data_IF_010355672033
#
_entry.id   IF_010355672033
#
_cell.length_a   1.000
_cell.length_b   1.000
_cell.length_c   1.000
_cell.angle_alpha   90.00
_cell.angle_beta   90.00
_cell.angle_gamma   90.00
#
_symmetry.space_group_name_H-M   'P 1'
#
loop_
_entity.id
_entity.type
_entity.pdbx_description
1 polymer ?
#
# COMPACT_ATOMS: atom_id res chain seq x y z
N UNK A 1 -3.77 -9.12 -16.40
CA UNK A 1 -5.15 -8.98 -15.17
C UNK A 1 -6.17 -9.65 -14.33
N UNK A 2 -5.42 -9.08 -13.24
CA UNK A 2 -5.80 -9.96 -11.97
C UNK A 2 -7.22 -10.17 -11.71
N UNK A 3 -7.65 -11.29 -10.67
CA UNK A 3 -8.84 -11.56 -11.06
C UNK A 3 -9.36 -11.00 -9.46
N UNK A 4 -10.33 -10.11 -9.35
CA UNK A 4 -10.84 -9.76 -7.87
C UNK A 4 -12.15 -10.32 -7.75
N UNK A 5 -12.34 -11.19 -6.44
CA UNK A 5 -13.45 -11.81 -6.25
C UNK A 5 -14.09 -10.90 -4.98
N UNK A 6 -13.68 -10.02 -4.29
CA UNK A 6 -13.65 -9.40 -2.94
C UNK A 6 -15.36 -8.81 -2.85
N UNK A 7 -15.83 -8.43 -4.30
CA UNK A 7 -17.23 -8.12 -4.21
C UNK A 7 -18.04 -9.50 -4.80
N UNK A 8 -17.95 -10.74 -4.48
CA UNK A 8 -18.75 -12.07 -4.32
C UNK A 8 -18.24 -12.90 -3.65
N UNK A 9 -17.28 -12.67 -2.83
CA UNK A 9 -16.81 -13.37 -1.71
C UNK A 9 -17.75 -14.32 -1.35
N UNK A 10 -18.65 -13.86 -0.96
CA UNK A 10 -20.13 -14.22 -0.32
C UNK A 10 -20.59 -15.60 -1.37
N UNK A 11 -20.74 -15.48 -2.29
CA UNK A 11 -21.03 -16.15 -3.46
C UNK A 11 -20.60 -17.69 -3.25
N UNK A 12 -18.96 -17.51 -3.68
CA UNK A 12 -17.60 -18.53 -3.29
C UNK A 12 -17.84 -18.97 -2.28
N UNK A 13 -18.62 -19.03 -0.96
CA UNK A 13 -18.52 -19.16 0.04
C UNK A 13 -19.78 -20.28 0.19
N UNK A 14 -20.66 -19.75 -0.33
CA UNK A 14 -22.37 -20.33 -0.44
C UNK A 14 -22.07 -21.47 -1.31
N UNK A 15 -21.48 -21.13 -2.62
CA UNK A 15 -21.01 -22.35 -3.51
C UNK A 15 -20.22 -23.62 -3.09
N UNK A 16 -19.93 -23.02 -1.67
CA UNK A 16 -19.00 -24.46 -0.44
C UNK A 16 -17.37 -24.27 -0.82
N UNK A 17 -16.85 -23.08 -1.49
CA UNK A 17 -15.15 -23.03 -1.62
C UNK A 17 -14.78 -23.21 -0.19
N UNK A 18 -13.58 -23.75 0.26
CA UNK A 18 -13.02 -23.52 1.30
C UNK A 18 -11.55 -22.83 1.60
N UNK A 19 -11.08 -23.24 0.44
CA UNK A 19 -9.95 -22.52 0.02
C UNK A 19 -9.53 -21.30 -0.75
N UNK A 20 -9.40 -20.42 -0.15
CA UNK A 20 -9.00 -18.69 -0.57
C UNK A 20 -7.33 -18.60 -1.18
N UNK A 21 -7.29 -18.81 -1.94
CA UNK A 21 -5.47 -18.46 -2.22
C UNK A 21 -5.31 -17.25 -2.87
N UNK A 22 -4.57 -16.68 -2.37
CA UNK A 22 -3.49 -15.04 -2.93
C UNK A 22 -2.03 -15.67 -3.51
N UNK A 23 -2.42 -15.05 -4.55
CA UNK A 23 -0.94 -15.18 -5.50
C UNK A 23 -0.40 -13.69 -5.57
N UNK A 24 1.14 -13.67 -4.92
CA UNK A 24 1.76 -12.41 -4.85
C UNK A 24 3.28 -12.79 -5.26
N UNK A 25 3.77 -13.70 -6.06
CA UNK A 25 4.96 -13.92 -6.42
C UNK A 25 5.46 -12.64 -7.41
N UNK A 26 6.65 -12.32 -7.00
CA UNK A 26 7.05 -10.85 -7.88
C UNK A 26 6.30 -9.61 -7.28
N UNK A 27 5.16 -9.80 -6.42
CA UNK A 27 4.65 -8.66 -6.13
C UNK A 27 5.37 -8.09 -4.82
N UNK A 28 5.20 -6.57 -4.62
CA UNK A 28 5.82 -6.06 -3.61
C UNK A 28 5.50 -6.25 -2.50
N UNK A 29 5.98 -6.15 -0.95
CA UNK A 29 5.47 -6.72 0.47
C UNK A 29 4.14 -5.40 0.69
N UNK A 30 3.80 -3.90 -0.41
CA UNK A 30 2.65 -3.79 0.40
C UNK A 30 1.51 -4.10 -0.68
N UNK A 31 1.86 -5.16 -1.88
CA UNK A 31 0.49 -5.67 -2.39
C UNK A 31 0.17 -6.43 -1.88
N UNK A 32 1.21 -7.27 -0.96
CA UNK A 32 0.80 -9.06 -0.65
C UNK A 32 -0.02 -8.49 1.40
N UNK A 33 0.54 -6.81 1.64
CA UNK A 33 -0.38 -6.60 3.19
C UNK A 33 -1.82 -6.23 2.73
N UNK A 34 -1.66 -5.41 1.45
CA UNK A 34 -3.25 -4.74 1.34
C UNK A 34 -3.99 -5.85 1.08
N UNK A 35 -3.96 -6.82 0.17
CA UNK A 35 -4.73 -7.78 -0.92
C UNK A 35 -4.88 -8.73 0.55
N UNK A 36 -3.97 -9.44 0.60
CA UNK A 36 -4.09 -10.35 2.38
C UNK A 36 -4.92 -9.57 3.42
N UNK A 37 -5.54 -8.34 3.63
CA UNK A 37 -5.78 -7.47 4.88
C UNK A 37 -7.44 -7.13 3.96
N UNK A 38 -7.38 -6.94 3.31
CA UNK A 38 -9.23 -6.71 2.51
C UNK A 38 -9.14 -8.09 2.52
N UNK A 39 -9.11 -9.04 1.74
CA UNK A 39 -9.45 -10.28 1.84
C UNK A 39 -9.45 -10.79 3.43
N UNK A 40 -9.22 -11.13 4.73
CA UNK A 40 -9.18 -11.05 5.58
C UNK A 40 -10.18 -10.16 6.52
N UNK A 41 -10.53 -9.43 6.10
CA UNK A 41 -11.63 -8.40 6.74
C UNK A 41 -13.02 -8.66 5.70
N UNK A 42 -12.66 -8.83 4.56
CA UNK A 42 -13.77 -9.52 3.61
C UNK A 42 -14.33 -10.64 4.42
N UNK A 43 -13.89 -11.50 4.25
CA UNK A 43 -13.74 -13.12 4.92
C UNK A 43 -14.71 -12.91 6.19
N UNK A 44 -13.81 -12.34 7.42
CA UNK A 44 -14.69 -11.98 8.87
C UNK A 44 -15.77 -11.38 8.83
N UNK A 45 -16.11 -10.01 7.62
CA UNK A 45 -17.24 -9.58 8.00
C UNK A 45 -18.66 -10.23 7.02
N UNK A 46 -18.29 -10.87 6.67
CA UNK A 46 -19.25 -12.04 5.85
C UNK A 46 -19.59 -13.25 7.03
N UNK A 47 -18.56 -13.62 7.86
CA UNK A 47 -18.83 -15.16 9.32
C UNK A 47 -19.58 -14.08 9.87
N UNK A 48 -19.13 -12.75 10.17
CA UNK A 48 -20.14 -11.81 11.30
C UNK A 48 -21.65 -11.01 10.82
N UNK A 49 -21.49 -11.33 9.27
CA UNK A 49 -22.93 -10.90 9.23
C UNK A 49 -23.21 -9.38 8.57
N UNK A 50 -22.08 -8.42 8.25
CA UNK A 50 -21.69 -7.52 8.34
C UNK A 50 -21.39 -6.80 7.30
N UNK A 51 -21.35 -7.54 5.80
CA UNK A 51 -20.72 -7.99 5.03
C UNK A 51 -21.73 -7.23 3.90
N UNK A 52 -21.25 -5.88 3.69
CA UNK A 52 -22.40 -5.37 2.96
C UNK A 52 -21.57 -4.23 1.48
N UNK A 53 -22.09 -3.55 0.79
CA UNK A 53 -21.16 -2.66 -0.34
C UNK A 53 -20.73 -1.42 0.13
N UNK A 54 -21.02 -0.96 1.21
CA UNK A 54 -19.92 0.38 1.56
C UNK A 54 -18.83 -0.49 2.23
N UNK A 55 -18.29 -1.61 2.49
CA UNK A 55 -17.41 -2.25 3.34
C UNK A 55 -16.89 -2.80 2.12
N UNK A 56 -17.36 -3.21 0.97
CA UNK A 56 -16.68 -3.62 -0.21
C UNK A 56 -16.02 -2.17 -1.13
N UNK A 57 -16.79 -1.40 -1.58
CA UNK A 57 -16.44 0.29 -1.92
C UNK A 57 -14.66 0.74 -1.15
N UNK A 58 -15.27 -0.04 0.39
CA UNK A 58 -13.64 0.47 0.92
C UNK A 58 -12.56 -0.23 0.73
N UNK A 59 -12.87 -1.56 0.59
CA UNK A 59 -12.03 -2.84 0.25
C UNK A 59 -11.23 -2.13 -1.65
N UNK A 60 -12.11 -2.33 -1.83
CA UNK A 60 -12.15 -1.84 -3.63
C UNK A 60 -11.14 -1.19 -3.52
N UNK A 61 -11.66 0.23 -3.32
CA UNK A 61 -10.74 1.88 -3.41
C UNK A 61 -9.29 1.05 -2.69
N UNK A 62 -8.83 0.28 -1.75
CA UNK A 62 -7.50 0.32 -1.45
C UNK A 62 -7.07 -1.19 -2.16
N UNK A 63 -7.61 -1.50 -2.35
CA UNK A 63 -6.89 -2.92 -3.57
C UNK A 63 -6.56 -2.09 -4.71
N UNK A 64 -7.01 -1.33 -5.48
CA UNK A 64 -6.99 -0.65 -6.73
C UNK A 64 -5.27 0.44 -6.31
N UNK A 65 -5.39 0.87 -5.56
CA UNK A 65 -3.93 1.90 -4.92
C UNK A 65 -2.48 0.64 -5.49
N UNK A 66 -2.95 -0.91 -5.44
CA UNK A 66 -1.74 -1.35 -5.17
C UNK A 66 -2.03 -2.73 -6.27
N UNK A 67 -3.09 -2.67 -7.38
CA UNK A 67 -3.02 -3.04 -8.54
C UNK A 67 -2.89 -2.24 -10.14
N UNK A 68 -1.19 -1.93 -10.16
CA UNK A 68 -0.78 -0.88 -11.48
C UNK A 68 -1.32 -1.53 -12.80
N UNK A 69 -2.07 -2.95 -12.88
CA UNK A 69 -2.42 -2.66 -14.21
C UNK A 69 -3.77 -3.59 -14.72
N UNK A 70 -4.65 -2.26 -13.93
CA UNK A 70 -6.52 -2.27 -14.62
C UNK A 70 -6.66 -3.55 -14.29
N UNK A 71 -8.00 -3.69 -13.76
CA UNK A 71 -8.79 -4.34 -13.69
C UNK A 71 -9.37 -5.54 -14.51
N UNK A 72 -9.63 -6.81 -14.15
CA UNK A 72 -10.69 -7.69 -14.99
C UNK A 72 -11.55 -8.26 -14.20
N UNK A 73 -13.14 -8.67 -14.42
CA UNK A 73 -14.05 -8.83 -13.82
C UNK A 73 -14.23 -10.25 -14.32
N UNK A 74 -13.62 -10.88 -14.32
CA UNK A 74 -12.84 -12.08 -14.97
C UNK A 74 -14.48 -13.88 -14.37
N UNK A 75 -15.22 -13.49 -15.08
CA UNK A 75 -16.45 -14.96 -15.45
C UNK A 75 -16.07 -16.19 -14.23
N UNK A 76 -17.30 -15.46 -13.45
CA UNK A 76 -18.12 -16.39 -12.75
C UNK A 76 -19.52 -16.71 -12.95
N UNK A 77 -20.51 -15.54 -13.94
CA UNK A 77 -21.39 -15.33 -13.91
C UNK A 77 -22.26 -15.76 -14.93
N UNK A 78 -21.07 -16.37 -15.75
CA UNK A 78 -22.05 -17.08 -17.27
C UNK A 78 -22.61 -16.03 -18.46
N UNK A 79 -22.69 -14.22 -17.88
CA UNK A 79 -23.10 -13.74 -19.15
C UNK A 79 -22.43 -13.29 -19.67
N UNK A 80 -22.70 -12.99 -21.18
CA UNK A 80 -22.07 -12.62 -22.69
C UNK A 80 -22.06 -11.08 -22.64
N UNK A 81 -21.26 -10.36 -22.67
CA UNK A 81 -21.45 -8.72 -23.35
C UNK A 81 -20.54 -7.86 -22.00
N UNK A 82 -19.48 -7.03 -21.98
CA UNK A 82 -19.48 -6.53 -23.52
C UNK A 82 -18.23 -4.75 -23.03
N UNK A 83 -17.64 -4.97 -23.89
CA UNK A 83 -16.93 -3.56 -24.32
C UNK A 83 -15.88 -2.80 -23.32
N UNK A 84 -14.99 -2.72 -23.75
CA UNK A 84 -13.67 -1.56 -23.53
C UNK A 84 -12.76 -1.94 -22.09
N UNK A 85 -12.12 -1.32 -22.19
CA UNK A 85 -10.41 -0.74 -21.41
C UNK A 85 -9.53 -0.92 -22.58
N UNK A 86 -9.69 0.51 -23.47
CA UNK A 86 -8.86 1.00 -24.54
C UNK A 86 -6.98 1.59 -23.64
N UNK A 87 -7.08 1.55 -22.69
CA UNK A 87 -5.83 1.90 -22.08
C UNK A 87 -4.99 1.46 -21.66
N UNK A 88 -3.83 1.46 -22.01
CA UNK A 88 -2.42 0.87 -21.55
C UNK A 88 -1.98 1.17 -20.90
N UNK A 89 -2.30 1.48 -19.62
CA UNK A 89 -1.56 2.68 -18.66
C UNK A 89 -1.55 2.46 -17.34
N UNK A 90 -1.28 2.87 -16.31
CA UNK A 90 -1.18 2.55 -14.78
C UNK A 90 -2.08 3.91 -14.76
N UNK A 91 -3.26 3.90 -13.84
CA UNK A 91 -4.56 4.74 -13.76
C UNK A 91 -3.95 5.42 -12.10
N UNK A 92 -2.95 4.98 -11.21
CA UNK A 92 -2.56 5.16 -10.09
C UNK A 92 -2.54 6.45 -9.85
N UNK A 93 -3.31 6.99 -8.99
CA UNK A 93 -3.47 8.82 -8.07
C UNK A 93 -2.33 9.32 -7.55
N UNK A 94 -1.33 8.29 -6.88
CA UNK A 94 -0.40 8.73 -6.38
C UNK A 94 1.06 7.48 -6.59
N UNK A 95 2.25 8.18 -6.90
CA UNK A 95 3.61 7.49 -7.45
C UNK A 95 3.95 7.59 -6.05
N UNK A 96 4.92 6.99 -6.41
CA UNK A 96 6.31 6.38 -4.63
C UNK A 96 7.47 7.25 -5.48
N UNK A 97 7.93 7.78 -4.54
CA UNK A 97 9.85 8.52 -5.03
C UNK A 97 10.58 7.81 -4.32
N UNK A 98 11.65 7.39 -4.27
CA UNK A 98 12.57 6.63 -3.49
C UNK A 98 13.26 8.06 -2.72
N UNK A 99 13.02 8.12 -1.69
CA UNK A 99 13.83 8.94 -0.45
C UNK A 99 15.21 8.61 -0.03
N UNK A 100 15.17 7.38 0.73
CA UNK A 100 16.55 6.79 1.26
C UNK A 100 16.07 5.44 1.79
N UNK A 101 16.51 5.12 3.71
CA UNK A 101 16.89 4.09 3.58
C UNK A 101 16.66 3.80 5.05
N UNK A 102 16.60 2.94 6.12
CA UNK A 102 16.66 2.84 7.22
C UNK A 102 18.13 2.46 7.72
N UNK A 103 18.18 2.95 9.00
CA UNK A 103 19.84 2.67 9.64
C UNK A 103 19.42 1.88 10.69
N UNK A 104 18.83 2.16 11.84
CA UNK A 104 18.49 1.77 12.92
C UNK A 104 17.48 2.07 13.66
N UNK A 105 16.57 1.19 14.72
CA UNK A 105 15.05 1.35 15.12
C UNK A 105 15.51 1.25 16.80
N UNK A 106 14.88 2.12 17.56
CA UNK A 106 15.35 2.31 19.09
C UNK A 106 14.58 2.29 19.78
N UNK A 107 13.92 1.04 20.08
CA UNK A 107 12.51 0.10 20.48
C UNK A 107 11.98 0.93 21.82
N UNK A 108 13.25 1.22 22.68
CA UNK A 108 13.08 1.83 24.28
C UNK A 108 12.12 2.92 24.03
N UNK A 109 11.68 3.86 23.39
CA UNK A 109 11.52 5.13 21.94
C UNK A 109 10.32 5.24 21.10
N UNK A 110 10.54 4.41 20.62
CA UNK A 110 9.78 4.08 19.45
C UNK A 110 10.36 5.16 18.35
N UNK A 111 11.65 5.18 18.34
CA UNK A 111 12.11 5.85 16.93
C UNK A 111 12.92 5.34 16.39
N UNK A 112 12.79 5.39 14.78
CA UNK A 112 13.92 4.95 13.98
C UNK A 112 14.60 6.13 13.39
N UNK A 113 15.60 5.80 12.69
CA UNK A 113 16.84 6.84 11.90
C UNK A 113 17.04 6.28 10.54
N UNK A 114 16.80 6.77 9.95
CA UNK A 114 16.39 7.14 8.56
C UNK A 114 18.03 8.01 7.85
N UNK A 115 18.70 7.38 6.93
CA UNK A 115 19.76 8.15 5.59
C UNK A 115 18.78 8.79 4.78
N UNK A 116 19.16 9.67 4.07
CA UNK A 116 17.91 10.48 2.97
C UNK A 116 18.93 9.91 1.98
N UNK A 117 18.74 9.87 0.59
CA UNK A 117 19.96 9.12 -0.06
C UNK A 117 19.48 10.19 -1.56
N UNK A 118 18.39 10.25 -1.95
CA UNK A 118 17.68 10.69 -3.49
C UNK A 118 16.35 12.13 -3.19
N UNK A 119 15.77 12.04 -2.05
CA UNK A 119 14.71 13.33 -2.43
C UNK A 119 14.55 13.67 -1.35
N UNK A 120 14.82 15.13 -0.93
CA UNK A 120 14.41 15.96 0.43
C UNK A 120 12.90 15.31 0.94
N UNK A 121 12.86 15.44 2.22
CA UNK A 121 11.61 15.14 3.01
C UNK A 121 11.32 16.39 3.88
N UNK A 122 9.96 16.67 3.99
CA UNK A 122 9.21 17.97 4.77
C UNK A 122 8.53 17.03 5.60
N UNK A 123 7.71 17.58 6.59
CA UNK A 123 7.05 17.73 7.68
C UNK A 123 5.93 17.71 6.97
N UNK A 124 5.13 16.48 7.03
CA UNK A 124 3.66 16.15 6.71
C UNK A 124 3.17 15.28 5.44
N UNK A 125 4.64 15.08 4.66
CA UNK A 125 5.24 13.96 3.78
C UNK A 125 4.70 12.93 4.14
N UNK A 126 3.35 12.02 2.86
CA UNK A 126 3.34 10.51 3.20
C UNK A 126 4.33 9.89 2.80
N UNK A 127 5.00 9.08 3.86
CA UNK A 127 5.73 7.88 3.75
C UNK A 127 5.59 6.51 3.54
N UNK A 128 6.41 5.99 2.86
CA UNK A 128 6.24 4.38 2.92
C UNK A 128 7.52 3.56 3.09
N UNK A 129 7.72 2.73 4.28
CA UNK A 129 8.85 2.37 4.33
C UNK A 129 8.28 0.95 4.18
N UNK A 130 9.29 0.26 3.40
CA UNK A 130 9.22 -1.34 2.96
C UNK A 130 10.00 -2.26 2.86
N UNK A 131 10.85 -3.22 3.23
CA UNK A 131 11.24 -4.27 3.01
C UNK A 131 10.71 -5.24 3.88
N UNK A 132 11.88 -6.60 3.34
CA UNK A 132 11.60 -7.66 3.36
C UNK A 132 11.00 -8.76 4.54
N UNK A 133 11.35 -8.45 5.51
CA UNK A 133 10.50 -8.71 6.84
C UNK A 133 10.05 -7.32 7.69
N UNK A 134 9.93 -6.53 7.27
CA UNK A 134 8.86 -5.30 7.63
C UNK A 134 7.93 -5.47 7.01
N UNK A 135 7.47 -5.60 5.90
CA UNK A 135 6.94 -6.16 5.10
C UNK A 135 6.55 -4.43 4.44
N UNK A 136 5.20 -3.78 4.75
CA UNK A 136 5.06 -2.14 4.58
C UNK A 136 4.37 -1.61 5.15
N UNK A 137 4.83 -0.15 5.47
CA UNK A 137 4.31 1.06 6.58
C UNK A 137 4.33 1.84 6.16
N UNK A 138 2.68 2.43 6.21
CA UNK A 138 2.48 4.23 6.05
C UNK A 138 2.43 4.61 7.24
N UNK A 139 2.86 6.20 7.15
CA UNK A 139 2.93 6.71 8.00
C UNK A 139 3.02 8.36 7.76
N UNK A 140 3.27 9.13 8.26
CA UNK A 140 3.10 10.89 7.96
C UNK A 140 4.25 11.13 8.76
N UNK A 141 5.11 12.05 7.81
CA UNK A 141 6.13 12.58 8.67
C UNK A 141 5.98 13.87 9.28
N UNK A 142 5.36 13.19 11.21
CA UNK A 142 5.02 14.55 11.40
C UNK A 142 5.91 15.39 12.34
N UNK A 143 7.38 15.01 12.96
CA UNK A 143 8.25 16.06 12.74
C UNK A 143 9.68 14.82 12.80
N UNK A 144 10.80 15.78 11.93
CA UNK A 144 12.30 14.92 11.72
C UNK A 144 13.17 15.84 12.58
N UNK A 145 13.72 14.34 13.33
CA UNK A 145 15.04 15.69 13.96
C UNK A 145 16.65 14.68 13.20
N UNK A 146 16.95 15.96 12.81
CA UNK A 146 18.13 15.97 12.41
C UNK A 146 19.08 16.63 13.24
N UNK A 147 20.70 15.96 13.73
CA UNK A 147 21.22 15.99 15.01
C UNK A 147 20.45 16.88 16.27
N UNK A 148 19.66 15.79 16.59
CA UNK A 148 18.80 16.17 17.80
C UNK A 148 17.76 17.45 17.69
N UNK A 149 17.86 17.96 17.01
CA UNK A 149 16.88 18.89 16.73
C UNK A 149 16.32 19.29 15.78
N UNK A 150 14.51 19.12 15.78
CA UNK A 150 13.15 19.75 14.88
C UNK A 150 13.81 20.54 13.94
N UNK A 151 13.47 19.60 12.61
CA UNK A 151 13.88 20.42 11.43
C UNK A 151 12.19 20.31 10.36
N UNK A 152 11.87 21.11 9.24
CA UNK A 152 10.46 21.18 8.87
C UNK A 152 11.26 20.23 7.72
N UNK A 153 12.62 20.03 6.69
CA UNK A 153 13.16 19.70 5.29
C UNK A 153 14.44 18.77 5.96
N UNK A 154 14.88 17.94 5.69
CA UNK A 154 15.36 16.81 5.76
C UNK A 154 16.64 16.97 4.17
N UNK A 155 17.52 17.40 4.27
CA UNK A 155 18.22 17.33 3.09
C UNK A 155 18.69 15.81 2.52
N UNK A 156 19.19 15.97 1.00
CA UNK A 156 19.92 14.57 0.84
C UNK A 156 20.75 14.44 1.62
N UNK A 157 21.80 13.45 2.10
CA UNK A 157 22.91 12.27 2.80
C UNK A 157 22.58 13.27 3.82
N UNK A 158 21.55 13.35 4.57
CA UNK A 158 21.22 13.93 6.15
C UNK A 158 20.98 12.26 6.80
N UNK A 159 21.17 12.19 7.90
CA UNK A 159 20.39 11.24 9.17
C UNK A 159 19.46 11.90 9.65
N UNK A 160 18.37 11.64 9.80
CA UNK A 160 17.02 11.89 10.41
C UNK A 160 16.25 10.54 11.36
N UNK A 161 15.98 11.31 12.55
CA UNK A 161 15.14 10.57 13.32
C UNK A 161 13.29 11.10 13.29
N UNK A 162 13.06 9.97 13.78
CA UNK A 162 11.13 10.08 13.95
C UNK A 162 10.69 9.35 14.69
N UNK A 163 9.49 9.43 15.62
CA UNK A 163 8.54 8.75 16.02
C UNK A 163 8.21 7.54 14.88
N UNK A 164 8.34 6.41 15.05
CA UNK A 164 7.07 5.34 14.63
C UNK A 164 7.29 3.64 15.47
N UNK A 165 5.66 3.87 15.63
CA UNK A 165 5.32 2.86 16.51
C UNK A 165 5.91 0.66 16.10
N UNK A 166 5.70 0.92 15.02
CA UNK A 166 6.29 -0.29 14.13
C UNK A 166 8.12 -0.65 14.15
N UNK A 167 8.39 -1.38 14.12
CA UNK A 167 9.79 -2.01 14.36
C UNK A 167 10.48 -1.74 13.03
N UNK A 168 10.84 -1.02 12.51
CA UNK A 168 11.70 -1.25 10.95
C UNK A 168 13.28 -2.06 10.89
N UNK A 169 13.65 -1.65 9.59
CA UNK A 169 15.07 -3.18 9.92
C UNK A 169 16.09 -2.14 9.39
N UNK A 170 17.51 -2.55 9.40
CA UNK A 170 18.27 -1.75 8.78
C UNK A 170 18.23 -1.94 6.79
N UNK A 171 18.25 -1.32 5.99
CA UNK A 171 17.79 -1.26 4.21
C UNK A 171 16.24 -1.45 4.16
N UNK A 172 15.34 -1.36 5.24
CA UNK A 172 13.93 -0.85 4.58
C UNK A 172 14.24 0.14 3.69
N UNK A 173 13.29 0.25 2.35
CA UNK A 173 13.20 1.21 1.94
C UNK A 173 12.45 2.43 2.45
N UNK A 174 12.73 3.46 2.03
CA UNK A 174 11.63 4.82 2.49
C UNK A 174 11.39 5.40 1.21
N UNK A 175 10.42 5.81 0.61
CA UNK A 175 9.53 6.26 -0.33
C UNK A 175 8.97 7.50 0.62
N UNK A 176 8.91 8.76 -0.28
CA UNK A 176 7.93 10.05 -0.29
C UNK A 176 6.38 8.95 -1.19
N UNK A 177 5.78 9.45 -0.97
CA UNK A 177 4.20 9.03 -1.66
C UNK A 177 3.57 10.68 -2.26
N UNK A 178 3.43 10.55 -3.41
CA UNK A 178 2.98 12.01 -4.42
C UNK A 178 1.89 11.76 -4.88
N UNK A 179 1.06 12.98 -4.68
CA UNK A 179 0.09 12.56 -6.11
C UNK A 179 0.55 12.65 -7.68
N UNK A 180 0.28 12.12 -8.50
CA UNK A 180 0.52 11.83 -9.85
C UNK A 180 -0.27 12.67 -10.53
N UNK A 181 0.45 13.28 -11.06
CA UNK A 181 0.14 15.15 -11.83
C UNK A 181 0.02 14.98 -12.84
N UNK A 182 0.12 13.41 -13.73
CA UNK A 182 -0.56 13.41 -15.34
C UNK A 182 -1.63 14.02 -15.88
N UNK A 183 -1.65 15.20 -15.48
CA UNK A 183 -2.44 15.98 -16.39
C UNK A 183 -2.32 15.05 -17.88
N UNK A 184 -3.34 14.70 -18.14
CA UNK A 184 -3.30 13.95 -20.18
C UNK A 184 -4.05 15.21 -20.80
N UNK A 185 -3.08 16.22 -20.94
CA UNK A 185 -3.45 16.74 -22.23
C UNK A 185 -3.97 16.19 -23.53
N UNK A 186 -5.05 16.28 -23.33
CA UNK A 186 -5.42 15.53 -24.66
C UNK A 186 -4.63 15.63 -26.43
#
# INVERSE_FOLDING_TARGET
>A
KDLKTIHFINKMIEAGVRVFKIEGRARGPEYVRTVCECYKQALQSYTEGTYTSDKIAVWDKRLRAVFNRGFWDGYYLGQRLGEWSRNYGSEATERKVYAGKGIKYFGNIGVAEFLVEATELNAGDKLLITGPTTGAIYTVLEEAHVDLKPVQTVKQREHFSMKIKEKIRPNDKLFKIVADNTSHTH
#
